data_IF_585255317667
#
_entry.id   IF_585255317667
#
_cell.length_a   1.000
_cell.length_b   1.000
_cell.length_c   1.000
_cell.angle_alpha   90.00
_cell.angle_beta   90.00
_cell.angle_gamma   90.00
#
_symmetry.space_group_name_H-M   'P 1'
#
loop_
_entity.id
_entity.type
_entity.pdbx_description
1 polymer ?
#
# COMPACT_ATOMS: atom_id res chain seq x y z
N UNK A 1 21.57 10.12 -3.68
CA UNK A 1 20.73 10.50 -5.01
C UNK A 1 21.43 9.51 -6.18
N UNK A 2 20.44 8.43 -6.82
CA UNK A 2 21.13 7.44 -7.52
C UNK A 2 20.44 7.15 -8.11
N UNK A 3 19.62 7.95 -9.23
CA UNK A 3 18.67 7.51 -10.04
C UNK A 3 20.01 7.96 -11.72
N UNK A 4 20.99 8.52 -11.38
CA UNK A 4 21.64 8.94 -12.76
C UNK A 4 22.75 6.78 -12.41
N UNK A 5 22.59 6.53 -11.65
CA UNK A 5 23.51 5.01 -11.88
C UNK A 5 22.36 3.72 -12.28
N UNK A 6 21.45 4.73 -12.90
CA UNK A 6 20.50 3.39 -13.87
C UNK A 6 21.32 3.81 -15.31
N UNK A 7 21.18 2.67 -15.58
CA UNK A 7 21.00 0.92 -15.27
C UNK A 7 22.31 0.49 -14.60
N UNK A 8 22.05 -0.51 -13.30
CA UNK A 8 22.66 -0.97 -12.22
C UNK A 8 23.62 -1.51 -13.69
N UNK A 9 25.24 -1.62 -12.77
CA UNK A 9 26.09 -2.24 -13.48
C UNK A 9 26.22 -4.10 -13.39
N UNK A 10 25.75 -4.36 -11.63
CA UNK A 10 25.46 -5.15 -11.05
C UNK A 10 23.70 -5.32 -10.46
N UNK A 11 22.60 -5.77 -10.89
CA UNK A 11 21.71 -5.66 -10.34
C UNK A 11 20.74 -6.80 -9.02
N UNK A 12 22.70 -7.77 -8.81
CA UNK A 12 21.87 -8.88 -7.68
C UNK A 12 21.26 -9.97 -8.50
N UNK A 13 21.24 -10.85 -7.67
CA UNK A 13 20.79 -12.37 -7.80
C UNK A 13 19.19 -12.15 -7.29
N UNK A 14 18.48 -12.38 -7.98
CA UNK A 14 16.98 -12.29 -6.67
C UNK A 14 16.52 -13.20 -6.76
N UNK A 15 16.03 -13.95 -5.39
CA UNK A 15 15.45 -14.74 -4.57
C UNK A 15 13.96 -14.99 -5.07
N UNK A 16 14.41 -15.69 -6.37
CA UNK A 16 12.80 -16.79 -7.29
C UNK A 16 12.20 -17.66 -6.55
N UNK A 17 12.13 -17.85 -4.91
CA UNK A 17 11.48 -19.07 -4.70
C UNK A 17 10.27 -19.05 -3.94
N UNK A 18 9.78 -16.99 -4.28
CA UNK A 18 8.59 -17.45 -3.92
C UNK A 18 8.47 -15.79 -4.65
N UNK A 19 6.97 -14.83 -4.51
CA UNK A 19 6.64 -14.03 -5.33
C UNK A 19 7.16 -12.90 -3.83
N UNK A 20 6.86 -13.33 -2.65
CA UNK A 20 6.92 -13.02 -0.89
C UNK A 20 8.63 -12.45 -0.95
N UNK A 21 9.11 -13.74 -0.88
CA UNK A 21 10.70 -13.74 -1.12
C UNK A 21 11.42 -12.62 -1.88
N UNK A 22 11.22 -12.88 -3.12
CA UNK A 22 11.47 -11.75 -4.56
C UNK A 22 10.96 -9.96 -4.21
N UNK A 23 10.16 -9.86 -2.93
CA UNK A 23 9.71 -8.26 -2.74
C UNK A 23 10.64 -8.43 -1.34
N UNK A 24 10.80 -9.12 -0.79
CA UNK A 24 11.77 -8.80 0.63
C UNK A 24 13.30 -8.60 0.08
N UNK A 25 13.39 -9.55 -0.76
CA UNK A 25 14.97 -8.63 -1.34
C UNK A 25 15.14 -7.63 -1.90
N UNK A 26 13.87 -7.58 -2.67
CA UNK A 26 14.10 -6.23 -3.80
C UNK A 26 13.68 -4.82 -2.53
N UNK A 27 13.23 -4.70 -1.58
CA UNK A 27 13.34 -4.21 -0.03
C UNK A 27 14.90 -3.85 0.51
N UNK A 28 15.66 -5.18 0.80
CA UNK A 28 16.84 -4.81 0.95
C UNK A 28 17.89 -4.17 0.45
N UNK A 29 17.65 -4.83 -1.58
CA UNK A 29 18.72 -4.47 -2.03
C UNK A 29 18.18 -2.63 -2.00
N UNK A 30 17.47 -2.20 -1.25
CA UNK A 30 16.81 -0.53 -1.42
C UNK A 30 16.67 -0.02 0.17
N UNK A 31 17.58 -0.72 0.97
CA UNK A 31 17.65 -0.14 2.18
C UNK A 31 17.73 1.28 3.06
N UNK A 32 19.35 1.97 1.92
CA UNK A 32 19.17 3.33 1.60
C UNK A 32 18.26 4.16 0.79
N UNK A 33 17.31 3.60 0.45
CA UNK A 33 16.48 4.62 0.02
C UNK A 33 15.30 4.30 1.20
N UNK A 34 14.73 3.06 1.23
CA UNK A 34 14.06 3.21 2.24
C UNK A 34 14.43 4.00 4.04
N UNK A 35 15.84 3.79 4.23
CA UNK A 35 16.16 4.37 5.37
C UNK A 35 15.88 6.14 5.29
N UNK A 36 15.97 6.63 3.98
CA UNK A 36 15.77 8.21 3.67
C UNK A 36 14.33 8.15 3.58
N UNK A 37 13.62 7.54 2.99
CA UNK A 37 12.07 7.91 3.22
C UNK A 37 12.01 8.00 4.66
N UNK A 38 12.18 6.61 5.27
CA UNK A 38 11.88 7.03 7.00
C UNK A 38 12.60 8.29 7.44
N UNK A 39 13.81 8.39 7.52
CA UNK A 39 14.03 9.62 8.21
C UNK A 39 13.22 11.26 8.01
N UNK A 40 13.18 11.39 6.25
CA UNK A 40 12.07 12.44 5.75
C UNK A 40 10.45 12.37 6.84
N UNK A 41 10.07 10.95 6.43
CA UNK A 41 8.73 10.62 7.30
C UNK A 41 8.72 10.73 8.54
N UNK A 42 10.06 10.46 10.14
CA UNK A 42 9.99 10.86 10.80
C UNK A 42 9.96 12.78 11.21
N UNK A 43 10.63 13.40 9.97
CA UNK A 43 10.26 14.58 10.09
C UNK A 43 8.91 15.07 10.10
N UNK A 44 8.63 14.95 9.47
CA UNK A 44 7.28 15.11 8.42
C UNK A 44 5.94 14.77 9.42
N UNK A 45 6.54 13.97 10.53
CA UNK A 45 5.59 13.07 11.44
C UNK A 45 5.72 14.18 12.77
N UNK A 46 6.92 14.28 13.00
CA UNK A 46 7.22 15.28 14.14
C UNK A 46 6.36 16.25 14.22
N UNK A 47 6.82 17.01 13.14
CA UNK A 47 6.07 18.18 12.65
C UNK A 47 4.53 18.60 12.65
N UNK A 48 3.85 16.96 12.13
CA UNK A 48 1.77 17.08 12.00
C UNK A 48 1.58 16.52 13.53
N UNK A 49 2.97 15.66 14.59
CA UNK A 49 1.68 15.46 15.75
C UNK A 49 2.22 16.81 16.77
N UNK A 50 3.31 17.08 16.49
CA UNK A 50 3.14 19.07 16.95
C UNK A 50 2.70 20.35 16.77
N UNK A 51 2.18 20.02 15.42
CA UNK A 51 0.61 21.12 15.07
C UNK A 51 -0.23 20.99 15.73
N UNK A 52 -1.06 20.19 16.28
CA UNK A 52 -2.43 20.15 16.92
C UNK A 52 -2.17 21.52 18.55
N UNK A 53 -0.86 20.98 19.02
CA UNK A 53 -0.23 21.77 20.42
C UNK A 53 -0.78 23.16 20.00
N UNK A 54 0.30 23.48 18.72
CA UNK A 54 0.21 25.05 18.18
C UNK A 54 -0.92 25.59 18.25
N UNK A 55 -2.16 25.04 17.32
CA UNK A 55 -3.43 25.10 17.71
C UNK A 55 -3.90 25.36 19.16
N UNK A 56 -3.75 24.41 19.97
CA UNK A 56 -4.43 24.69 21.41
C UNK A 56 -3.64 26.15 22.27
N UNK A 57 -2.22 26.07 21.97
CA UNK A 57 -1.78 27.29 22.35
C UNK A 57 -2.27 28.38 21.72
N UNK A 58 -2.47 28.59 20.49
CA UNK A 58 -3.19 29.59 19.95
C UNK A 58 -4.35 30.16 20.62
N UNK A 59 -5.51 28.85 20.68
CA UNK A 59 -6.61 29.28 21.38
C UNK A 59 -6.59 29.73 22.61
N UNK A 60 -5.80 29.16 23.60
CA UNK A 60 -5.70 29.54 24.80
C UNK A 60 -4.79 30.82 24.74
N UNK A 61 -4.26 31.50 23.51
CA UNK A 61 -3.69 32.82 24.48
C UNK A 61 -4.65 33.50 23.68
N UNK A 62 -6.05 33.32 23.13
CA UNK A 62 -7.00 34.41 22.63
C UNK A 62 -7.99 34.12 23.78
N UNK A 63 -8.02 33.38 24.46
CA UNK A 63 -9.06 33.04 25.80
C UNK A 63 -7.91 34.00 27.08
N UNK A 64 -6.94 33.54 27.26
CA UNK A 64 -5.74 34.95 27.99
C UNK A 64 -5.60 36.36 27.44
N UNK A 65 -6.22 36.55 26.19
CA UNK A 65 -6.29 38.19 25.95
C UNK A 65 -4.76 38.24 25.47
N UNK A 66 -3.63 37.11 25.53
CA UNK A 66 -2.22 37.59 25.33
C UNK A 66 -1.75 37.64 23.99
N UNK A 67 -1.54 38.74 23.59
CA UNK A 67 -1.05 39.24 21.84
C UNK A 67 0.23 38.55 21.72
N UNK A 68 1.26 38.59 22.72
CA UNK A 68 2.64 37.86 22.74
C UNK A 68 2.73 36.09 22.52
N UNK A 69 1.41 35.49 23.33
CA UNK A 69 1.36 33.90 23.37
C UNK A 69 0.70 33.36 21.85
N UNK A 70 -0.08 34.80 20.74
CA UNK A 70 -0.71 33.94 19.68
C UNK A 70 0.08 34.66 18.48
N UNK A 71 1.24 35.49 18.99
CA UNK A 71 2.23 35.30 17.76
C UNK A 71 3.25 34.11 17.82
N UNK A 72 3.56 34.19 18.61
CA UNK A 72 4.39 32.58 18.95
C UNK A 72 3.31 31.41 18.74
N UNK A 73 2.15 31.20 18.63
CA UNK A 73 1.75 29.96 18.40
C UNK A 73 1.56 30.15 17.14
N UNK A 74 1.44 31.80 16.30
CA UNK A 74 1.38 31.87 14.78
C UNK A 74 2.65 31.58 13.96
N UNK A 75 3.67 32.08 15.11
CA UNK A 75 5.41 31.85 14.49
C UNK A 75 5.22 30.05 14.69
N UNK A 76 5.21 29.49 15.57
CA UNK A 76 5.75 27.75 15.40
C UNK A 76 4.08 27.47 14.25
N UNK A 77 2.82 27.70 14.46
CA UNK A 77 2.25 26.75 12.89
C UNK A 77 3.03 27.33 12.27
N UNK A 78 3.31 28.52 11.11
CA UNK A 78 4.25 28.52 10.24
C UNK A 78 5.50 27.85 9.95
N UNK A 79 6.58 27.71 11.36
CA UNK A 79 7.40 27.05 11.07
C UNK A 79 6.96 25.49 11.01
N UNK A 80 5.86 24.87 11.55
CA UNK A 80 5.43 23.75 11.25
C UNK A 80 4.95 23.46 10.25
N UNK A 81 4.45 24.06 9.50
CA UNK A 81 3.79 24.31 8.38
C UNK A 81 5.03 24.07 7.34
N UNK A 82 6.18 24.92 7.65
CA UNK A 82 7.60 24.57 6.63
C UNK A 82 8.10 23.34 6.79
N UNK A 83 8.10 22.83 7.92
CA UNK A 83 8.50 21.52 8.11
C UNK A 83 7.82 20.46 7.83
N UNK A 84 6.64 20.36 7.98
CA UNK A 84 5.34 19.44 7.09
C UNK A 84 5.46 19.80 5.93
N UNK A 85 5.53 20.51 5.38
CA UNK A 85 5.58 21.03 3.66
C UNK A 85 6.64 20.22 3.05
N UNK A 86 7.80 20.47 3.98
CA UNK A 86 9.82 20.13 3.64
C UNK A 86 9.05 18.34 3.72
N UNK A 87 9.04 18.30 4.66
CA UNK A 87 8.70 16.59 5.05
C UNK A 87 8.14 15.88 3.98
N UNK A 88 7.20 16.14 3.61
CA UNK A 88 5.73 15.66 2.94
C UNK A 88 6.61 15.39 1.64
N UNK A 89 7.40 16.67 0.57
CA UNK A 89 7.48 16.81 -0.50
C UNK A 89 8.99 15.90 -0.51
N UNK A 90 9.89 16.32 0.27
CA UNK A 90 10.59 15.14 0.53
C UNK A 90 10.60 13.04 0.21
N UNK A 91 9.94 13.17 1.57
CA UNK A 91 8.63 11.46 1.64
C UNK A 91 8.60 11.12 0.62
N UNK A 92 7.87 12.05 -0.28
CA UNK A 92 7.19 11.95 -1.71
C UNK A 92 8.29 11.64 -2.59
N UNK A 93 9.38 12.70 -2.72
CA UNK A 93 10.32 12.18 -3.39
C UNK A 93 10.98 10.90 -3.37
N UNK A 94 11.53 10.92 -1.97
CA UNK A 94 12.05 9.86 -1.70
C UNK A 94 11.43 8.59 -1.77
N UNK A 95 9.98 8.24 -1.78
CA UNK A 95 9.02 6.98 -2.31
C UNK A 95 8.96 6.98 -3.42
N UNK A 96 8.89 7.97 -4.50
CA UNK A 96 8.38 7.74 -6.15
C UNK A 96 10.31 7.20 -6.61
N UNK A 97 11.59 7.48 -5.77
CA UNK A 97 12.46 7.53 -6.39
C UNK A 97 12.92 5.58 -6.08
N UNK A 98 11.95 5.59 -4.92
CA UNK A 98 12.05 4.24 -4.53
C UNK A 98 11.59 3.37 -5.38
N UNK A 99 10.22 3.80 -5.64
CA UNK A 99 9.25 3.34 -7.13
C UNK A 99 10.32 3.21 -8.32
N UNK A 100 10.49 4.42 -8.72
CA UNK A 100 11.08 3.63 -9.81
C UNK A 100 12.50 3.20 -10.03
N UNK A 101 12.94 3.38 -9.07
CA UNK A 101 14.98 2.50 -8.47
C UNK A 101 14.09 0.76 -8.68
N UNK A 102 12.96 0.87 -7.87
CA UNK A 102 12.89 -1.12 -8.05
C UNK A 102 12.12 -1.34 -9.74
N UNK A 103 11.38 -0.94 -10.19
CA UNK A 103 10.80 -0.85 -10.93
C UNK A 103 12.22 -0.82 -12.54
N UNK A 104 12.95 0.02 -12.49
CA UNK A 104 14.29 -0.08 -13.81
C UNK A 104 14.85 -1.28 -12.90
N UNK A 105 15.20 -2.00 -11.40
CA UNK A 105 15.66 -2.78 -11.64
C UNK A 105 14.91 -4.21 -11.95
N UNK A 106 13.87 -4.08 -11.65
CA UNK A 106 13.35 -5.92 -12.12
C UNK A 106 13.05 -5.71 -13.60
N UNK A 107 12.82 -4.83 -14.65
CA UNK A 107 13.01 -4.30 -15.93
C UNK A 107 14.33 -4.72 -16.12
N UNK A 108 15.43 -4.46 -15.66
CA UNK A 108 16.70 -4.94 -16.12
C UNK A 108 16.61 -6.28 -16.18
N UNK A 109 16.34 -6.76 -15.04
CA UNK A 109 16.28 -8.36 -14.68
C UNK A 109 15.86 -9.06 -15.52
N UNK A 110 14.47 -8.93 -15.89
CA UNK A 110 13.54 -9.22 -16.65
C UNK A 110 14.31 -9.22 -18.24
N UNK A 111 14.99 -7.99 -18.53
CA UNK A 111 16.01 -7.71 -20.01
C UNK A 111 16.84 -8.77 -19.76
N UNK A 112 17.67 -9.08 -19.07
CA UNK A 112 18.59 -9.70 -18.93
C UNK A 112 18.26 -11.11 -19.48
N UNK A 113 17.29 -11.18 -18.44
CA UNK A 113 16.66 -12.81 -18.77
C UNK A 113 16.21 -13.11 -20.18
N UNK A 114 15.44 -12.47 -20.50
CA UNK A 114 14.80 -12.28 -21.81
C UNK A 114 16.22 -12.85 -23.22
N UNK A 115 17.13 -11.69 -23.07
CA UNK A 115 18.19 -11.58 -23.98
C UNK A 115 18.84 -13.41 -23.90
N UNK A 116 18.53 -13.63 -22.41
CA UNK A 116 19.88 -15.26 -22.22
C UNK A 116 18.45 -16.14 -22.68
N UNK A 117 17.68 -16.22 -22.09
CA UNK A 117 17.06 -17.76 -22.91
C UNK A 117 16.85 -17.37 -24.21
N UNK A 118 16.55 -16.12 -24.61
CA UNK A 118 16.42 -16.28 -26.23
C UNK A 118 15.14 -16.47 -27.04
N UNK A 119 15.12 -17.57 -27.44
CA UNK A 119 14.12 -18.42 -28.54
C UNK A 119 13.68 -19.57 -27.57
N UNK A 120 14.36 -19.67 -26.14
CA UNK A 120 13.77 -20.84 -25.33
C UNK A 120 13.18 -20.23 -24.44
N UNK A 121 12.66 -19.04 -24.65
CA UNK A 121 11.61 -18.42 -23.49
C UNK A 121 10.30 -17.90 -24.13
N UNK A 122 10.24 -18.09 -25.60
CA UNK A 122 8.78 -17.85 -26.39
C UNK A 122 8.21 -19.27 -26.30
N UNK A 123 9.59 -20.31 -26.25
CA UNK A 123 8.90 -21.63 -26.19
C UNK A 123 8.09 -21.93 -24.39
N UNK A 124 8.31 -21.56 -23.62
CA UNK A 124 7.93 -21.23 -22.42
C UNK A 124 6.96 -20.49 -22.06
N UNK A 125 7.26 -19.36 -22.35
CA UNK A 125 6.40 -18.39 -21.99
C UNK A 125 5.67 -17.34 -22.98
N UNK A 126 4.42 -16.94 -23.32
CA UNK A 126 4.34 -16.69 -24.34
C UNK A 126 4.87 -14.60 -24.22
N UNK A 127 4.82 -14.63 -25.83
CA UNK A 127 5.37 -12.84 -25.60
C UNK A 127 4.99 -12.21 -24.61
N UNK A 128 3.81 -12.06 -25.18
CA UNK A 128 2.76 -11.20 -24.46
C UNK A 128 2.69 -11.01 -22.96
N UNK A 129 2.73 -12.30 -22.22
CA UNK A 129 3.25 -12.58 -20.95
C UNK A 129 4.49 -12.19 -20.58
N UNK A 130 5.65 -12.07 -21.54
CA UNK A 130 6.41 -11.28 -20.89
C UNK A 130 6.44 -9.68 -21.03
N UNK A 131 5.73 -9.43 -22.31
CA UNK A 131 5.32 -7.50 -22.01
C UNK A 131 4.78 -7.34 -21.13
N UNK A 132 3.89 -8.14 -20.65
CA UNK A 132 2.49 -7.47 -19.10
C UNK A 132 3.18 -7.59 -18.43
N UNK A 133 4.38 -8.76 -17.79
CA UNK A 133 5.15 -9.16 -16.81
C UNK A 133 6.17 -7.61 -16.50
N UNK A 134 6.90 -6.97 -17.73
CA UNK A 134 7.80 -6.26 -17.82
C UNK A 134 7.12 -4.60 -17.54
N UNK A 135 5.64 -5.04 -18.22
CA UNK A 135 5.02 -3.26 -17.91
C UNK A 135 4.14 -3.07 -17.01
N UNK A 136 3.18 -4.02 -16.91
CA UNK A 136 2.07 -3.72 -15.90
C UNK A 136 2.13 -4.25 -14.14
N UNK A 137 3.04 -5.77 -14.11
CA UNK A 137 3.42 -6.14 -12.71
C UNK A 137 4.58 -5.87 -12.17
N UNK A 138 5.64 -4.60 -13.00
CA UNK A 138 6.57 -4.00 -12.21
C UNK A 138 6.04 -2.87 -12.07
N UNK A 139 5.21 -1.64 -12.13
CA UNK A 139 4.48 -1.38 -12.21
C UNK A 139 3.92 -1.13 -10.64
N UNK A 140 2.54 -2.19 -10.60
CA UNK A 140 2.01 -3.06 -8.98
C UNK A 140 3.43 -3.16 -8.30
N UNK A 141 4.53 -3.73 -9.06
CA UNK A 141 5.36 -4.31 -7.32
C UNK A 141 6.51 -2.98 -6.62
N UNK A 142 6.13 -1.93 -7.80
CA UNK A 142 6.64 -0.63 -7.52
C UNK A 142 5.95 -0.14 -6.62
N UNK A 143 4.41 -0.08 -6.86
CA UNK A 143 3.70 0.88 -5.89
C UNK A 143 3.69 0.28 -4.58
N UNK A 144 3.63 -1.38 -4.45
CA UNK A 144 3.65 -1.66 -3.10
C UNK A 144 5.12 -1.39 -2.29
N UNK A 145 6.20 -1.05 -2.85
CA UNK A 145 7.21 -0.66 -2.15
C UNK A 145 7.11 0.88 -1.92
N UNK A 146 6.10 1.80 -2.91
CA UNK A 146 6.05 3.08 -2.52
C UNK A 146 4.95 2.95 -0.95
N UNK A 147 4.38 2.49 -1.50
CA UNK A 147 3.22 2.72 -0.29
C UNK A 147 3.71 1.63 1.23
N UNK A 148 4.25 0.71 1.31
CA UNK A 148 4.82 0.55 2.39
C UNK A 148 6.21 1.65 2.90
N UNK A 149 6.26 1.88 1.81
CA UNK A 149 7.79 3.23 2.33
C UNK A 149 6.62 4.64 3.05
N UNK A 150 5.58 4.92 2.37
CA UNK A 150 4.38 5.64 3.47
C UNK A 150 3.95 5.08 4.47
N UNK A 151 3.29 3.77 4.50
CA UNK A 151 2.85 3.32 5.55
C UNK A 151 3.67 3.22 7.20
N UNK A 152 5.10 2.69 6.58
CA UNK A 152 5.79 2.78 7.89
C UNK A 152 5.95 3.93 8.75
N UNK A 153 6.23 5.41 8.22
CA UNK A 153 6.01 6.63 8.26
C UNK A 153 4.95 7.20 9.06
N UNK A 154 3.40 6.82 8.03
CA UNK A 154 1.82 6.30 8.57
C UNK A 154 2.05 5.81 10.44
N UNK A 155 2.27 4.91 9.90
CA UNK A 155 2.45 3.59 11.61
C UNK A 155 3.03 4.15 12.43
N UNK A 156 4.51 4.55 12.39
CA UNK A 156 4.61 5.38 13.20
C UNK A 156 4.15 6.88 13.71
N UNK A 157 3.41 7.85 12.71
CA UNK A 157 3.05 8.52 13.15
C UNK A 157 1.71 8.72 14.22
N UNK A 158 1.16 7.41 14.22
CA UNK A 158 0.23 7.12 14.87
C UNK A 158 0.30 7.12 16.24
N UNK A 159 1.68 5.92 16.14
CA UNK A 159 2.25 5.99 17.51
C UNK A 159 3.11 7.11 18.15
N UNK A 160 3.70 7.54 17.32
CA UNK A 160 4.22 9.01 18.03
C UNK A 160 2.68 10.31 18.37
N UNK A 161 1.71 10.11 17.93
CA UNK A 161 0.30 10.74 18.48
C UNK A 161 0.32 10.15 19.99
N UNK A 162 0.12 8.92 19.73
CA UNK A 162 -0.51 8.23 20.62
C UNK A 162 0.11 8.58 21.78
N UNK A 163 1.59 8.02 21.88
CA UNK A 163 2.54 8.54 22.93
C UNK A 163 2.15 9.61 23.54
N UNK A 164 2.63 11.13 22.61
CA UNK A 164 2.39 12.50 22.57
C UNK A 164 1.35 12.96 23.21
N UNK A 165 0.19 12.35 23.15
CA UNK A 165 -1.25 12.81 23.45
C UNK A 165 -1.18 11.93 25.14
N UNK A 166 -0.86 11.04 24.99
CA UNK A 166 -1.06 10.32 26.53
C UNK A 166 0.16 11.07 27.73
N UNK A 167 1.44 11.49 27.39
CA UNK A 167 2.67 12.03 27.41
C UNK A 167 2.02 13.78 28.02
N UNK A 168 1.19 14.44 27.23
CA UNK A 168 0.72 15.46 27.52
C UNK A 168 -0.23 15.79 28.08
N UNK A 169 -1.32 14.87 28.47
CA UNK A 169 -2.97 15.17 29.10
C UNK A 169 -3.06 12.75 28.80
N UNK A 170 -2.46 12.71 30.05
CA UNK A 170 -3.10 11.60 30.29
C UNK A 170 -4.20 10.65 30.42
N UNK A 171 -5.46 11.94 30.79
CA UNK A 171 -6.71 11.16 30.73
C UNK A 171 -7.37 11.39 29.57
N UNK A 172 -6.97 12.23 28.52
CA UNK A 172 -7.61 12.36 27.50
C UNK A 172 -6.87 11.10 26.21
N UNK A 173 -5.49 10.79 26.26
CA UNK A 173 -4.73 10.45 26.04
C UNK A 173 -4.85 8.84 25.82
N UNK A 174 -5.53 8.52 27.01
CA UNK A 174 -5.67 7.00 27.21
C UNK A 174 -6.77 6.58 26.26
N UNK A 175 -8.02 7.88 26.34
CA UNK A 175 -8.92 7.17 25.43
C UNK A 175 -8.79 7.05 24.00
N UNK A 176 -7.97 8.15 23.20
CA UNK A 176 -7.55 8.05 21.80
C UNK A 176 -6.48 6.85 22.26
N UNK A 177 -5.61 6.61 22.77
CA UNK A 177 -5.02 5.25 22.91
C UNK A 177 -5.80 3.88 22.66
N UNK A 178 -6.58 3.88 23.38
CA UNK A 178 -7.66 3.01 23.46
C UNK A 178 -8.24 2.65 22.06
N UNK A 179 -8.96 4.10 21.85
CA UNK A 179 -10.01 4.41 20.68
C UNK A 179 -9.46 4.20 19.08
N UNK A 180 -7.76 4.13 19.23
CA UNK A 180 -6.92 3.83 17.90
C UNK A 180 -6.63 1.88 17.70
N UNK A 181 -6.34 1.80 18.45
CA UNK A 181 -6.35 0.26 18.41
C UNK A 181 -7.89 -0.44 18.14
N UNK A 182 -8.65 -0.03 18.76
CA UNK A 182 -10.22 -0.26 18.46
C UNK A 182 -10.45 -0.10 17.17
N UNK A 183 -10.01 0.87 16.69
CA UNK A 183 -10.60 1.19 15.30
C UNK A 183 -9.85 0.46 14.14
N UNK A 184 -8.37 0.20 14.62
CA UNK A 184 -7.62 -1.29 13.90
C UNK A 184 -8.37 -2.20 13.97
N UNK A 185 -8.38 -2.32 14.98
CA UNK A 185 -9.82 -4.14 15.10
C UNK A 185 -10.53 -4.00 14.55
N UNK A 186 -11.34 -2.91 14.44
CA UNK A 186 -12.95 -2.71 13.77
C UNK A 186 -12.71 -3.31 12.59
N UNK A 187 -11.39 -2.74 11.48
CA UNK A 187 -11.49 -2.55 10.23
C UNK A 187 -10.64 -3.72 9.73
N UNK A 188 -9.13 -4.10 10.49
CA UNK A 188 -8.63 -4.70 10.07
C UNK A 188 -9.06 -6.49 9.99
N UNK A 189 -9.82 -7.17 10.58
CA UNK A 189 -10.52 -8.56 10.21
C UNK A 189 -11.30 -8.28 8.91
N UNK A 190 -11.94 -7.47 8.57
CA UNK A 190 -12.61 -7.40 7.17
C UNK A 190 -11.66 -7.49 6.07
N UNK A 191 -10.62 -6.93 6.01
CA UNK A 191 -9.86 -6.74 4.74
C UNK A 191 -9.79 -8.33 4.02
N UNK A 192 -9.42 -9.42 4.88
CA UNK A 192 -9.20 -10.60 4.47
C UNK A 192 -10.18 -10.68 3.13
N UNK A 193 -11.25 -10.65 3.91
CA UNK A 193 -13.04 -11.28 3.61
C UNK A 193 -12.92 -10.08 2.24
N UNK A 194 -13.10 -8.95 2.15
CA UNK A 194 -13.34 -7.67 1.17
C UNK A 194 -12.23 -8.42 0.12
N UNK A 195 -10.82 -8.74 0.08
CA UNK A 195 -10.01 -9.09 -0.82
C UNK A 195 -10.28 -10.13 -1.34
N UNK A 196 -10.85 -11.61 -1.15
CA UNK A 196 -11.40 -12.74 -1.43
C UNK A 196 -12.58 -12.37 -2.00
N UNK A 197 -13.63 -11.54 -2.05
CA UNK A 197 -14.64 -10.89 -2.72
C UNK A 197 -13.87 -10.24 -4.19
N UNK A 198 -13.38 -9.49 -3.72
CA UNK A 198 -12.42 -9.11 -5.15
C UNK A 198 -12.36 -10.05 -6.04
N UNK A 199 -11.32 -10.89 -5.34
CA UNK A 199 -10.63 -12.10 -5.75
C UNK A 199 -11.93 -12.70 -6.71
N UNK A 200 -13.03 -12.98 -6.19
CA UNK A 200 -14.06 -14.17 -6.93
C UNK A 200 -14.67 -13.09 -8.20
N UNK A 201 -14.77 -11.67 -7.76
CA UNK A 201 -15.27 -10.75 -8.46
C UNK A 201 -14.06 -10.70 -9.83
N UNK A 202 -13.01 -10.49 -10.24
CA UNK A 202 -11.95 -10.61 -10.70
C UNK A 202 -11.79 -11.78 -11.93
N UNK A 203 -12.01 -12.60 -11.24
CA UNK A 203 -11.98 -14.65 -11.51
C UNK A 203 -13.21 -14.47 -12.58
N UNK A 204 -14.43 -13.77 -12.29
CA UNK A 204 -15.83 -14.07 -13.01
C UNK A 204 -15.71 -13.14 -14.20
N UNK A 205 -15.29 -12.14 -14.16
CA UNK A 205 -15.01 -10.98 -14.94
C UNK A 205 -14.15 -11.62 -16.29
N UNK A 206 -13.04 -12.15 -15.69
CA UNK A 206 -11.74 -12.54 -16.17
C UNK A 206 -12.94 -13.74 -17.90
N UNK A 207 -13.83 -14.43 -16.90
CA UNK A 207 -14.76 -15.63 -17.88
C UNK A 207 -15.20 -15.33 -18.66
N UNK A 208 -16.06 -13.71 -18.27
CA UNK A 208 -16.62 -13.37 -19.26
C UNK A 208 -16.85 -12.81 -20.67
N UNK A 209 -15.14 -11.70 -20.01
CA UNK A 209 -14.29 -11.24 -21.01
C UNK A 209 -13.80 -12.29 -22.20
N UNK A 210 -13.62 -13.31 -21.80
CA UNK A 210 -13.02 -14.64 -22.43
C UNK A 210 -14.10 -15.21 -23.27
N UNK A 211 -15.27 -15.41 -22.83
CA UNK A 211 -16.84 -15.67 -23.78
C UNK A 211 -16.53 -14.76 -24.78
N UNK A 212 -16.66 -13.66 -24.34
CA UNK A 212 -17.19 -12.60 -25.41
C UNK A 212 -16.22 -12.62 -26.44
N UNK A 213 -14.62 -12.82 -26.04
CA UNK A 213 -13.63 -12.79 -27.25
C UNK A 213 -13.42 -13.58 -27.92
N UNK A 214 -13.91 -15.13 -27.61
CA UNK A 214 -14.40 -16.56 -28.59
C UNK A 214 -15.61 -15.70 -28.97
N UNK A 215 -16.30 -15.55 -28.78
CA UNK A 215 -17.77 -15.04 -29.32
C UNK A 215 -17.62 -14.08 -30.58
N UNK A 216 -16.58 -13.00 -30.45
CA UNK A 216 -16.23 -12.14 -31.75
C UNK A 216 -15.50 -12.80 -32.57
N UNK A 217 -14.22 -13.44 -32.22
CA UNK A 217 -13.61 -14.77 -33.09
C UNK A 217 -14.28 -15.51 -33.61
N UNK A 218 -15.54 -16.21 -33.50
CA UNK A 218 -16.19 -16.85 -33.57
C UNK A 218 -17.24 -16.70 -34.62
N UNK A 219 -17.35 -15.21 -34.21
CA UNK A 219 -19.09 -14.47 -35.19
C UNK A 219 -19.94 -15.17 -36.75
N UNK A 220 -18.33 -15.18 -37.17
CA UNK A 220 -18.96 -15.68 -38.99
C UNK A 220 -19.69 -17.01 -39.29
N UNK A 221 -18.74 -17.78 -38.27
CA UNK A 221 -19.49 -19.33 -38.36
C UNK A 221 -20.83 -19.52 -37.56
N UNK A 222 -20.81 -18.29 -36.44
CA UNK A 222 -21.74 -18.41 -35.62
C UNK A 222 -23.20 -17.84 -36.55
N UNK A 223 -23.02 -16.98 -37.23
CA UNK A 223 -23.74 -16.51 -38.18
C UNK A 223 -24.25 -17.28 -39.62
N UNK A 224 -23.87 -17.93 -39.71
CA UNK A 224 -23.57 -19.38 -40.72
C UNK A 224 -24.59 -20.59 -40.06
N UNK A 225 -24.36 -20.96 -38.95
CA UNK A 225 -25.16 -21.70 -37.93
C UNK A 225 -26.64 -20.93 -37.52
N UNK A 226 -26.55 -19.84 -37.39
CA UNK A 226 -27.41 -19.18 -36.42
C UNK A 226 -27.88 -19.52 -35.23
N UNK A 227 -26.51 -19.31 -34.52
CA UNK A 227 -26.40 -19.65 -32.85
C UNK A 227 -26.45 -18.24 -32.09
N UNK A 228 -26.30 -17.06 -33.04
CA UNK A 228 -26.23 -15.58 -31.90
C UNK A 228 -26.78 -15.32 -30.61
N UNK A 229 -28.37 -16.10 -30.79
CA UNK A 229 -29.14 -15.69 -29.30
C UNK A 229 -28.77 -17.19 -27.89
N UNK A 230 -28.52 -18.01 -28.27
CA UNK A 230 -27.84 -18.96 -27.72
C UNK A 230 -26.47 -18.37 -26.89
N UNK A 231 -25.26 -17.91 -27.41
CA UNK A 231 -24.40 -17.17 -26.95
C UNK A 231 -24.69 -15.76 -26.25
N UNK A 232 -25.83 -15.03 -26.74
CA UNK A 232 -25.84 -14.12 -26.30
C UNK A 232 -26.84 -14.10 -24.76
N UNK A 233 -27.60 -15.21 -24.36
CA UNK A 233 -27.84 -15.33 -23.51
C UNK A 233 -27.04 -16.22 -22.68
N UNK A 234 -25.88 -17.18 -22.89
CA UNK A 234 -24.67 -17.08 -21.97
C UNK A 234 -24.11 -16.31 -21.81
N UNK A 235 -24.15 -15.11 -22.45
CA UNK A 235 -22.62 -13.78 -21.70
C UNK A 235 -23.61 -13.06 -21.35
N UNK A 236 -25.35 -13.04 -21.16
CA UNK A 236 -25.79 -12.39 -20.26
C UNK A 236 -25.77 -12.99 -18.88
N UNK A 237 -25.97 -14.10 -19.15
CA UNK A 237 -25.76 -14.74 -17.53
C UNK A 237 -24.57 -14.72 -17.19
N UNK A 238 -23.28 -15.00 -17.46
CA UNK A 238 -22.02 -14.28 -17.22
C UNK A 238 -21.73 -13.50 -16.66
N UNK A 239 -22.31 -11.93 -17.53
CA UNK A 239 -22.05 -10.38 -17.21
C UNK A 239 -23.24 -10.49 -15.64
N UNK A 240 -24.40 -11.15 -15.52
CA UNK A 240 -25.08 -10.94 -14.41
C UNK A 240 -24.18 -11.55 -13.10
N UNK A 241 -23.66 -12.89 -13.56
CA UNK A 241 -22.99 -13.33 -12.47
C UNK A 241 -21.40 -12.35 -11.83
N UNK A 242 -21.05 -11.88 -12.84
CA UNK A 242 -19.93 -10.53 -12.42
C UNK A 242 -20.77 -9.67 -12.00
N UNK A 243 -21.44 -9.40 -12.34
CA UNK A 243 -22.39 -7.72 -11.68
C UNK A 243 -23.15 -8.21 -9.98
N UNK A 244 -23.22 -8.91 -10.07
CA UNK A 244 -23.82 -10.28 -8.45
C UNK A 244 -22.61 -10.21 -7.51
N UNK A 245 -21.29 -10.28 -8.25
CA UNK A 245 -20.55 -10.41 -7.27
C UNK A 245 -19.71 -9.05 -7.07
N UNK A 246 -19.70 -8.27 -8.04
CA UNK A 246 -19.19 -6.87 -8.30
C UNK A 246 -19.99 -6.12 -7.58
N UNK A 247 -21.95 -5.93 -6.96
CA UNK A 247 -22.66 -5.59 -5.87
C UNK A 247 -22.22 -6.00 -4.71
N UNK A 248 -21.94 -7.67 -4.55
CA UNK A 248 -21.08 -8.25 -2.75
C UNK A 248 -20.08 -7.89 -2.31
N UNK A 249 -18.63 -7.51 -3.71
CA UNK A 249 -17.56 -6.81 -3.69
C UNK A 249 -17.81 -5.60 -2.89
N UNK A 250 -18.59 -4.57 -3.72
CA UNK A 250 -19.01 -3.11 -3.55
C UNK A 250 -19.43 -2.71 -2.06
N UNK A 251 -20.52 -3.43 -1.70
CA UNK A 251 -21.30 -3.75 0.23
C UNK A 251 -20.51 -3.81 0.49
N UNK A 252 -19.72 -4.89 0.64
CA UNK A 252 -18.09 -5.09 1.61
C UNK A 252 -17.07 -3.92 1.82
N UNK A 253 -17.12 -3.24 0.34
CA UNK A 253 -16.31 -2.07 0.72
C UNK A 253 -16.81 -0.66 1.19
N UNK A 254 -18.08 -1.10 1.14
CA UNK A 254 -19.18 0.12 1.59
C UNK A 254 -19.33 0.34 2.74
N UNK A 255 -19.49 -1.04 3.62
CA UNK A 255 -18.93 -1.59 5.10
C UNK A 255 -17.77 -1.19 5.64
N UNK A 256 -16.63 -1.02 4.64
CA UNK A 256 -15.63 -0.49 5.35
C UNK A 256 -15.18 1.01 5.55
N UNK A 257 -15.81 1.53 4.84
CA UNK A 257 -15.39 2.73 4.52
C UNK A 257 -16.84 3.50 5.56
N UNK A 258 -18.16 3.31 5.72
CA UNK A 258 -18.98 3.50 6.55
C UNK A 258 -18.35 3.25 7.93
N UNK A 259 -17.63 2.04 8.33
CA UNK A 259 -16.92 1.86 9.64
C UNK A 259 -15.72 2.93 9.86
N UNK A 260 -15.27 3.08 8.63
CA UNK A 260 -14.03 4.02 8.76
C UNK A 260 -14.62 5.67 8.71
N UNK A 261 -15.65 6.17 8.76
CA UNK A 261 -16.33 7.14 9.03
C UNK A 261 -16.91 7.21 10.64
N UNK A 262 -17.70 6.46 10.91
CA UNK A 262 -18.64 6.41 11.91
C UNK A 262 -17.66 6.02 13.02
N UNK A 263 -16.52 5.53 13.05
CA UNK A 263 -15.64 5.14 14.23
C UNK A 263 -15.21 6.10 15.01
N UNK A 264 -14.03 6.77 13.73
CA UNK A 264 -13.64 7.69 14.00
C UNK A 264 -14.09 8.92 14.23
N UNK A 265 -15.57 9.19 13.60
CA UNK A 265 -16.76 10.53 14.28
C UNK A 265 -17.13 10.20 16.18
N UNK A 266 -17.37 8.37 16.38
CA UNK A 266 -17.84 7.98 17.73
C UNK A 266 -16.27 8.38 18.65
N UNK A 267 -15.38 8.38 18.27
CA UNK A 267 -13.83 8.64 19.02
C UNK A 267 -14.17 10.09 19.35
N UNK A 268 -14.10 10.86 18.34
CA UNK A 268 -14.25 12.25 18.31
C UNK A 268 -15.25 12.91 19.48
N UNK A 269 -16.13 12.34 19.20
CA UNK A 269 -18.27 12.77 19.94
C UNK A 269 -17.57 12.30 21.17
N UNK A 270 -16.52 11.71 21.92
CA UNK A 270 -16.68 10.42 23.11
C UNK A 270 -14.97 11.50 23.68
N UNK A 271 -14.22 11.85 22.87
CA UNK A 271 -13.04 13.01 23.36
C UNK A 271 -14.01 14.64 23.94
N UNK A 272 -14.67 15.00 22.88
CA UNK A 272 -14.96 16.39 22.81
C UNK A 272 -16.28 16.25 24.35
N UNK A 273 -16.63 15.24 24.20
CA UNK A 273 -17.84 14.80 25.50
C UNK A 273 -17.10 15.09 26.94
N UNK A 274 -16.12 14.10 27.05
CA UNK A 274 -15.47 13.66 28.12
C UNK A 274 -14.29 15.35 28.14
N UNK A 275 -13.72 15.37 27.72
CA UNK A 275 -13.01 16.54 27.62
C UNK A 275 -13.75 17.92 27.99
N UNK A 276 -14.98 17.91 27.13
CA UNK A 276 -16.27 19.37 28.13
C UNK A 276 -16.49 19.25 29.51
N UNK A 277 -16.98 17.75 29.82
CA UNK A 277 -16.66 17.67 31.25
C UNK A 277 -15.52 17.87 32.21
N UNK A 278 -14.34 17.55 31.80
CA UNK A 278 -13.23 17.74 32.09
C UNK A 278 -12.59 19.68 32.23
N UNK A 279 -12.65 20.24 30.85
CA UNK A 279 -12.88 21.24 30.99
C UNK A 279 -13.79 22.20 32.08
N UNK A 280 -14.93 21.97 32.33
CA UNK A 280 -15.77 21.97 32.98
C UNK A 280 -15.85 22.17 34.64
N UNK A 281 -15.15 21.09 34.42
CA UNK A 281 -14.44 21.20 36.45
C UNK A 281 -13.27 21.59 36.67
N UNK A 282 -12.87 22.46 35.63
CA UNK A 282 -11.51 22.81 35.64
C UNK A 282 -10.27 22.55 35.58
N UNK A 283 -10.36 21.18 35.31
CA UNK A 283 -9.00 20.01 35.27
C UNK A 283 -8.46 20.17 33.90
N UNK A 284 -8.96 20.54 32.87
CA UNK A 284 -8.37 21.19 31.79
C UNK A 284 -8.85 22.53 31.26
N UNK A 285 -7.74 23.04 30.29
CA UNK A 285 -8.07 24.02 29.87
C UNK A 285 -8.74 24.27 28.57
N UNK A 286 -8.89 25.22 27.97
CA UNK A 286 -9.92 25.16 26.43
C UNK A 286 -8.45 24.80 25.38
N UNK A 287 -7.60 25.69 25.18
CA UNK A 287 -6.51 25.23 24.63
C UNK A 287 -6.19 23.42 24.13
N UNK A 288 -6.52 22.91 25.69
CA UNK A 288 -5.52 21.27 26.26
C UNK A 288 -6.19 20.68 25.20
N UNK A 289 -8.09 21.12 25.65
CA UNK A 289 -9.07 20.45 24.94
C UNK A 289 -9.50 20.52 23.45
N UNK A 290 -9.02 21.82 22.94
CA UNK A 290 -8.92 22.29 21.11
C UNK A 290 -7.57 20.82 20.63
N UNK A 291 -6.39 21.23 21.50
CA UNK A 291 -5.30 20.11 20.80
C UNK A 291 -5.43 18.85 20.61
N UNK A 292 -6.14 17.99 21.72
CA UNK A 292 -6.53 16.77 21.80
C UNK A 292 -7.70 16.72 20.61
N UNK A 293 -8.65 17.09 20.22
CA UNK A 293 -9.64 17.63 19.38
C UNK A 293 -8.77 17.32 17.99
N UNK A 294 -7.76 18.15 17.51
CA UNK A 294 -7.13 18.62 16.30
C UNK A 294 -6.32 17.43 15.89
N UNK A 295 -5.53 16.69 17.22
CA UNK A 295 -4.69 15.71 17.03
C UNK A 295 -5.72 14.40 16.69
N UNK A 296 -6.72 13.88 17.22
CA UNK A 296 -8.13 13.03 16.52
C UNK A 296 -8.28 13.13 15.05
N UNK A 297 -8.31 14.90 14.82
CA UNK A 297 -8.48 15.06 13.56
C UNK A 297 -8.07 14.60 12.32
N UNK A 298 -6.72 14.64 12.68
CA UNK A 298 -4.91 14.59 12.08
C UNK A 298 -5.17 12.93 12.12
N UNK A 299 -5.50 12.28 13.43
CA UNK A 299 -5.55 10.65 13.40
C UNK A 299 -6.24 10.25 12.37
N UNK A 300 -7.14 10.80 11.15
CA UNK A 300 -7.80 10.20 10.39
C UNK A 300 -7.14 10.40 9.32
N UNK A 301 -6.21 10.87 8.95
CA UNK A 301 -5.40 10.66 7.67
C UNK A 301 -4.26 9.74 7.74
N UNK A 302 -3.52 9.45 8.52
CA UNK A 302 -2.98 8.04 8.31
C UNK A 302 -3.74 7.09 8.18
N UNK A 303 -4.52 6.55 8.56
CA UNK A 303 -5.80 5.42 8.50
C UNK A 303 -6.10 4.55 7.15
N UNK A 304 -6.04 5.91 6.08
CA UNK A 304 -6.29 5.72 4.69
C UNK A 304 -4.98 5.16 4.17
N UNK A 305 -4.04 5.31 4.57
CA UNK A 305 -2.85 4.46 3.82
C UNK A 305 -2.78 3.02 4.48
N UNK A 306 -3.18 2.80 5.56
CA UNK A 306 -3.87 0.96 6.08
C UNK A 306 -4.41 0.58 4.86
N UNK A 307 -5.49 1.33 3.78
CA UNK A 307 -6.08 0.76 3.09
C UNK A 307 -5.73 0.87 1.58
N UNK A 308 -4.36 1.59 1.82
CA UNK A 308 -3.70 1.27 0.39
C UNK A 308 -2.84 0.74 0.47
N UNK A 309 -1.85 0.58 1.40
CA UNK A 309 -1.08 -0.97 1.35
C UNK A 309 -1.42 -1.57 1.53
N UNK A 310 -2.99 -2.77 2.05
CA UNK A 310 -3.28 -3.43 2.09
C UNK A 310 -3.84 -4.15 0.83
N UNK A 311 -4.55 -2.80 -0.31
CA UNK A 311 -4.70 -2.86 -1.64
C UNK A 311 -3.43 -3.27 -2.44
N UNK A 312 -2.60 -2.25 -2.13
CA UNK A 312 -1.14 -2.29 -2.55
C UNK A 312 -0.57 -4.18 -2.85
N UNK A 313 -0.43 -4.38 -1.60
CA UNK A 313 -0.32 -5.77 -1.59
C UNK A 313 -1.15 -6.72 -1.81
N UNK A 314 -2.40 -6.70 -2.44
CA UNK A 314 -3.35 -7.47 -2.89
C UNK A 314 -2.98 -7.33 -4.51
N UNK A 315 -2.73 -6.74 -4.42
CA UNK A 315 -2.45 -6.54 -6.02
C UNK A 315 -0.87 -6.57 -6.48
N UNK A 316 0.19 -6.28 -6.07
CA UNK A 316 1.48 -6.99 -5.51
C UNK A 316 2.10 -7.97 -5.76
N UNK A 317 1.26 -9.15 -4.68
CA UNK A 317 2.13 -10.39 -4.77
C UNK A 317 1.38 -11.64 -5.89
N UNK A 318 0.50 -11.63 -6.63
CA UNK A 318 0.09 -12.34 -8.14
C UNK A 318 0.99 -11.96 -8.99
N UNK A 319 1.08 -10.25 -9.14
CA UNK A 319 2.63 -9.95 -9.96
C UNK A 319 3.88 -10.40 -9.67
N UNK A 320 4.30 -10.34 -8.76
CA UNK A 320 5.84 -10.66 -8.05
C UNK A 320 5.70 -12.08 -8.55
N UNK A 321 4.85 -13.32 -8.18
CA UNK A 321 4.70 -14.25 -8.52
C UNK A 321 4.89 -14.51 -9.59
N UNK A 322 4.11 -13.57 -10.83
CA UNK A 322 4.38 -14.20 -12.52
C UNK A 322 5.62 -13.64 -12.55
N UNK A 323 6.49 -12.67 -12.06
CA UNK A 323 7.60 -11.63 -12.32
C UNK A 323 8.89 -12.81 -11.74
N UNK A 324 8.43 -13.78 -10.25
CA UNK A 324 9.41 -14.39 -10.34
C UNK A 324 9.49 -15.62 -11.00
N UNK A 325 8.29 -15.94 -11.73
CA UNK A 325 8.25 -17.52 -12.07
C UNK A 325 9.33 -17.27 -13.79
N UNK A 326 9.10 -16.05 -14.42
CA UNK A 326 10.18 -15.63 -15.66
C UNK A 326 11.14 -15.73 -15.22
N UNK A 327 11.73 -15.40 -13.96
CA UNK A 327 13.35 -15.12 -13.68
C UNK A 327 13.60 -16.46 -12.49
N UNK A 328 13.12 -17.33 -12.50
CA UNK A 328 13.53 -18.69 -12.44
C UNK A 328 13.49 -19.80 -13.67
N UNK A 329 13.12 -19.22 -14.92
CA UNK A 329 13.70 -20.08 -15.97
C UNK A 329 14.98 -19.99 -16.00
N UNK A 330 15.63 -21.47 -16.64
CA UNK A 330 17.06 -21.67 -17.29
C UNK A 330 17.03 -22.54 -18.60
N UNK A 331 17.98 -21.75 -19.07
CA UNK A 331 18.39 -22.41 -20.33
C UNK A 331 18.38 -23.76 -20.32
N UNK A 332 18.42 -24.58 -21.04
CA UNK A 332 18.52 -26.01 -21.12
C UNK A 332 19.30 -26.94 -20.87
N UNK A 333 20.92 -26.15 -21.34
CA UNK A 333 22.29 -26.37 -21.43
C UNK A 333 22.70 -25.74 -19.93
N UNK A 334 22.25 -25.16 -19.22
CA UNK A 334 23.19 -25.18 -17.88
C UNK A 334 22.33 -26.47 -16.73
N UNK A 335 21.32 -26.31 -16.99
CA UNK A 335 20.73 -27.63 -15.84
C UNK A 335 21.40 -28.90 -16.15
N UNK A 336 22.15 -28.78 -17.28
CA UNK A 336 23.07 -30.25 -17.99
C UNK A 336 24.15 -30.02 -17.35
N UNK A 337 24.91 -29.14 -17.40
CA UNK A 337 26.33 -28.76 -16.49
C UNK A 337 26.36 -28.76 -15.16
N UNK A 338 25.21 -28.46 -14.27
CA UNK A 338 25.39 -27.89 -13.61
C UNK A 338 24.58 -29.65 -12.62
N UNK A 339 24.16 -30.34 -13.40
CA UNK A 339 23.77 -32.65 -13.57
C UNK A 339 24.92 -32.85 -13.64
N UNK A 340 26.24 -32.47 -14.54
CA UNK A 340 27.41 -32.55 -14.78
C UNK A 340 27.99 -32.54 -13.37
N UNK A 341 28.31 -31.13 -12.75
CA UNK A 341 29.41 -30.68 -11.83
C UNK A 341 28.86 -31.26 -10.24
N UNK A 342 27.71 -31.61 -10.25
CA UNK A 342 26.69 -32.02 -9.27
C UNK A 342 27.27 -34.12 -8.90
N UNK A 343 27.91 -34.79 -9.86
CA UNK A 343 28.76 -36.11 -10.17
C UNK A 343 28.25 -37.20 -9.33
N UNK A 344 28.08 -38.08 -10.05
CA UNK A 344 27.78 -39.51 -9.90
C UNK A 344 28.42 -40.31 -8.72
N UNK A 345 28.10 -39.81 -7.47
CA UNK A 345 28.93 -40.09 -5.97
C UNK A 345 28.45 -40.57 -4.87
N UNK A 346 27.48 -41.50 -4.65
CA UNK A 346 27.78 -42.76 -3.72
C UNK A 346 26.69 -44.13 -4.07
N UNK A 347 27.14 -44.92 -5.27
CA UNK A 347 26.33 -46.18 -5.26
C UNK A 347 27.94 -47.07 -4.64
N UNK A 348 27.71 -47.48 -3.65
CA UNK A 348 28.18 -48.49 -2.57
C UNK A 348 26.83 -49.55 -1.94
N UNK A 349 27.00 -50.38 -2.85
CA UNK A 349 27.68 -51.74 -2.97
C UNK A 349 28.05 -52.51 -1.58
N UNK A 350 26.85 -53.56 -1.69
CA UNK A 350 27.10 -55.19 -1.15
C UNK A 350 26.94 -54.39 0.75
#
# INVERSE_FOLDING_TARGET
>A
MRIRDLPYSDPGLPDVRSGTRFLVWLGRNQLGGQIKAALWGLLHMGALVCFPLAIGIGVQAVVDRSGARLALAGALMVGLTVLIALGDAMLHRAAVTNWITAAARVQQLLARKTVELGSALTRRVAAGEVVAVSTGDVEKIGWFVEALSRFTAAAITIVGLCVGLVIYQPALGAVVALGVPALALAVLPLLPRAARRADEQREKAGRATELASDTVAGLRVLRGIGGEDLFLSRYRRASQEVRTAAVRSARMWSLIAAVQVVLPGMLLIAVVWYGAVLAGNGRITVGELVTVYSAVTFLLFPLRHFEEIAMAYSFSRPSARRAARVLALRRPSAAIEDARAAGPGSGTGA
#
